data_IF_149459374804
#
_entry.id   IF_149459374804
#
_cell.length_a   1.000
_cell.length_b   1.000
_cell.length_c   1.000
_cell.angle_alpha   90.00
_cell.angle_beta   90.00
_cell.angle_gamma   90.00
#
_symmetry.space_group_name_H-M   'P 1'
#
loop_
_entity.id
_entity.type
_entity.pdbx_description
1 polymer ?
#
# COMPACT_ATOMS: atom_id res chain seq x y z
N UNK A 1 14.72 4.57 4.60
CA UNK A 1 14.57 3.61 3.61
C UNK A 1 14.54 2.51 4.51
N UNK A 2 13.51 1.79 4.45
CA UNK A 2 12.69 0.52 4.90
C UNK A 2 13.68 -1.00 3.92
N UNK A 3 14.32 -1.52 4.70
CA UNK A 3 14.65 -2.74 4.12
C UNK A 3 13.39 -3.85 3.79
N UNK A 4 13.43 -4.47 2.70
CA UNK A 4 12.36 -5.01 1.79
C UNK A 4 12.60 -6.49 2.34
N UNK A 5 11.57 -7.41 2.76
CA UNK A 5 11.92 -8.79 3.43
C UNK A 5 11.45 -9.95 2.57
N UNK A 6 11.54 -10.94 2.46
CA UNK A 6 10.42 -12.19 2.11
C UNK A 6 8.87 -12.46 2.27
N UNK A 7 8.18 -11.10 2.89
CA UNK A 7 6.87 -11.02 3.44
C UNK A 7 6.25 -11.02 2.18
N UNK A 8 4.76 -11.41 2.45
CA UNK A 8 3.55 -11.97 1.51
C UNK A 8 3.65 -9.98 0.56
N UNK A 9 3.73 -9.10 1.19
CA UNK A 9 3.31 -7.67 1.53
C UNK A 9 5.26 -7.06 1.63
N UNK A 10 5.34 -6.10 0.69
CA UNK A 10 6.40 -5.13 0.99
C UNK A 10 6.18 -4.14 2.24
N UNK A 11 7.15 -3.96 2.94
CA UNK A 11 7.45 -3.31 4.38
C UNK A 11 7.63 -2.07 3.76
N UNK A 12 7.14 -0.67 4.42
CA UNK A 12 7.11 0.87 4.02
C UNK A 12 5.71 1.64 4.82
N UNK A 13 5.68 2.49 4.91
CA UNK A 13 4.52 3.42 4.98
C UNK A 13 3.92 3.09 3.96
N UNK A 14 2.22 2.62 4.31
CA UNK A 14 0.99 2.34 3.75
C UNK A 14 0.42 3.35 4.26
N UNK A 15 -0.33 3.98 3.38
CA UNK A 15 -1.78 4.83 3.29
C UNK A 15 -2.92 3.95 1.86
N UNK A 16 -3.91 4.80 1.55
CA UNK A 16 -5.33 4.42 0.95
C UNK A 16 -5.03 5.33 0.41
N UNK A 17 -5.77 5.36 -0.89
CA UNK A 17 -6.43 6.49 -2.04
C UNK A 17 -7.51 6.95 -1.56
N UNK A 18 -7.42 7.98 -1.10
CA UNK A 18 -8.48 9.05 -0.41
C UNK A 18 -8.54 8.38 0.87
N UNK A 19 -9.85 7.79 1.28
CA UNK A 19 -10.04 7.69 2.44
C UNK A 19 -10.64 5.93 2.52
N UNK A 20 -10.13 5.56 1.84
CA UNK A 20 -11.01 3.99 1.59
C UNK A 20 -9.79 2.78 3.08
N UNK A 21 -9.20 3.28 4.12
CA UNK A 21 -8.61 3.14 5.15
C UNK A 21 -9.54 3.14 6.08
N UNK A 22 -9.83 4.54 6.16
CA UNK A 22 -10.47 5.21 7.06
C UNK A 22 -11.70 3.89 7.26
N UNK A 23 -12.33 3.70 5.98
CA UNK A 23 -13.70 3.32 6.25
C UNK A 23 -13.48 1.60 6.57
N UNK A 24 -12.16 1.56 5.97
CA UNK A 24 -11.77 -0.24 5.96
C UNK A 24 -11.85 -0.15 7.95
N UNK A 25 -11.25 0.50 8.17
CA UNK A 25 -10.65 0.32 9.74
C UNK A 25 -12.43 0.37 10.48
N UNK A 26 -12.95 0.90 10.17
CA UNK A 26 -14.23 1.56 10.82
C UNK A 26 -15.34 -0.11 11.12
N UNK A 27 -14.89 -1.10 9.97
CA UNK A 27 -15.46 -2.18 9.94
C UNK A 27 -14.69 -3.31 10.18
N UNK A 28 -13.51 -3.30 9.65
CA UNK A 28 -12.73 -4.49 9.57
C UNK A 28 -11.15 -4.61 10.79
N UNK A 29 -11.13 -3.59 11.28
CA UNK A 29 -10.05 -2.83 11.95
C UNK A 29 -10.62 -2.07 13.26
N UNK A 30 -11.90 -2.24 14.17
CA UNK A 30 -11.98 -1.42 14.80
C UNK A 30 -10.97 -0.62 16.07
N UNK A 31 -10.50 -1.69 17.06
CA UNK A 31 -9.59 -1.49 17.18
C UNK A 31 -8.08 -0.57 16.91
N UNK A 32 -7.58 -0.74 15.64
CA UNK A 32 -6.73 0.68 14.88
C UNK A 32 -7.54 1.57 15.03
N UNK A 33 -8.78 1.71 15.09
CA UNK A 33 -9.59 3.09 15.46
C UNK A 33 -9.39 4.04 16.63
N UNK A 34 -9.67 3.14 17.54
CA UNK A 34 -9.62 3.02 18.93
C UNK A 34 -7.97 3.65 19.47
N UNK A 35 -7.26 3.39 18.68
CA UNK A 35 -5.76 4.00 19.01
C UNK A 35 -5.35 4.70 17.80
N UNK A 36 -5.64 5.09 16.45
CA UNK A 36 -5.31 6.02 15.79
C UNK A 36 -5.79 7.60 16.59
N UNK A 37 -4.85 8.33 16.45
CA UNK A 37 -5.04 9.83 16.89
C UNK A 37 -4.72 10.79 15.98
N UNK A 38 -4.12 10.09 15.03
CA UNK A 38 -3.86 11.61 13.81
C UNK A 38 -3.88 10.93 11.88
N UNK A 39 -4.44 11.96 11.59
CA UNK A 39 -4.40 11.34 9.96
C UNK A 39 -3.76 12.39 9.23
N UNK A 40 -2.88 11.96 8.47
CA UNK A 40 -1.96 12.85 7.82
C UNK A 40 -2.58 12.74 5.92
N UNK A 41 -2.59 13.63 5.65
CA UNK A 41 -2.30 13.71 3.99
C UNK A 41 -0.74 13.71 3.16
N UNK A 42 -0.89 12.86 2.75
CA UNK A 42 0.83 12.80 1.66
C UNK A 42 1.15 12.99 0.66
N UNK A 43 1.67 13.75 0.25
CA UNK A 43 2.64 13.98 -1.37
C UNK A 43 3.20 13.39 -1.78
N UNK A 44 3.27 12.75 -2.56
CA UNK A 44 5.08 12.08 -3.10
C UNK A 44 5.22 12.19 -4.57
N UNK A 45 6.48 12.28 -5.26
CA UNK A 45 6.61 11.80 -6.26
C UNK A 45 6.45 10.88 -7.35
N UNK A 46 5.02 11.00 -8.08
CA UNK A 46 4.59 9.51 -8.57
C UNK A 46 5.24 9.01 -9.96
N UNK A 47 6.22 9.32 -10.59
CA UNK A 47 7.30 9.49 -11.30
C UNK A 47 7.98 7.90 -10.36
N UNK A 48 8.60 7.88 -9.14
CA UNK A 48 8.80 7.12 -8.28
C UNK A 48 8.26 5.76 -8.09
N UNK A 49 7.03 5.36 -7.83
CA UNK A 49 6.11 5.03 -8.10
C UNK A 49 5.91 3.28 -8.65
N UNK A 50 5.69 2.44 -8.38
CA UNK A 50 5.03 1.53 -8.93
C UNK A 50 4.27 1.58 -9.56
N UNK A 51 2.92 1.58 -10.45
CA UNK A 51 1.82 1.51 -10.11
C UNK A 51 0.98 0.46 -11.03
N UNK A 52 0.31 -0.60 -10.47
CA UNK A 52 -0.72 -1.58 -10.72
C UNK A 52 -1.81 -0.98 -10.69
N UNK A 53 -2.68 -0.93 -11.31
CA UNK A 53 -3.72 -0.10 -12.06
C UNK A 53 -4.64 -1.61 -12.42
N UNK A 54 -4.15 -2.73 -12.46
CA UNK A 54 -5.23 -3.81 -13.46
C UNK A 54 -4.72 -4.91 -13.15
N UNK A 55 -5.12 -6.12 -13.31
CA UNK A 55 -4.82 -7.51 -12.85
C UNK A 55 -3.52 -7.92 -13.66
N UNK A 56 -3.67 -7.50 -15.05
CA UNK A 56 -2.71 -7.89 -16.31
C UNK A 56 -1.10 -7.54 -15.59
N UNK A 57 -1.52 -6.13 -14.92
CA UNK A 57 -0.32 -5.61 -13.99
C UNK A 57 0.39 -5.79 -13.31
N UNK A 58 -0.71 -6.25 -12.15
CA UNK A 58 0.00 -7.68 -11.19
C UNK A 58 0.05 -8.83 -11.77
N UNK A 59 -0.37 -9.41 -12.68
CA UNK A 59 0.61 -10.28 -13.31
C UNK A 59 2.33 -10.53 -13.97
N UNK A 60 1.94 -9.11 -14.46
CA UNK A 60 3.69 -8.99 -14.88
C UNK A 60 4.60 -8.81 -14.07
N UNK A 61 3.99 -7.92 -12.63
CA UNK A 61 4.88 -7.81 -11.60
C UNK A 61 4.92 -9.10 -10.74
N UNK A 62 4.13 -9.93 -10.54
CA UNK A 62 4.89 -11.32 -10.48
C UNK A 62 5.48 -12.05 -10.58
N UNK A 63 5.44 -11.77 -11.81
CA UNK A 63 6.17 -12.89 -13.05
C UNK A 63 7.90 -12.25 -12.92
N UNK A 64 7.80 -10.98 -13.28
CA UNK A 64 8.87 -10.30 -13.30
C UNK A 64 9.88 -9.93 -12.22
N UNK A 65 9.34 -10.06 -10.72
CA UNK A 65 10.00 -9.95 -9.34
C UNK A 65 9.75 -11.20 -8.65
N UNK A 66 9.44 -12.42 -9.60
CA UNK A 66 9.13 -13.89 -8.77
C UNK A 66 10.93 -14.07 -8.17
N UNK A 67 11.12 -14.75 -6.95
CA UNK A 67 11.63 -15.48 -6.81
C UNK A 67 11.11 -16.86 -6.19
N UNK A 68 12.34 -17.69 -6.96
CA UNK A 68 11.93 -19.10 -7.47
C UNK A 68 11.57 -20.04 -6.03
N UNK A 69 12.64 -19.43 -4.90
CA UNK A 69 12.91 -20.21 -3.94
C UNK A 69 11.78 -20.15 -2.94
N UNK A 70 11.04 -18.45 -2.98
CA UNK A 70 10.12 -18.59 -1.93
C UNK A 70 8.96 -18.28 -3.01
N UNK A 71 8.79 -18.61 -4.02
CA UNK A 71 7.69 -18.52 -4.94
C UNK A 71 6.59 -17.62 -4.73
N UNK A 72 7.40 -16.45 -4.34
CA UNK A 72 6.99 -14.71 -3.86
C UNK A 72 7.45 -13.96 -4.89
N UNK A 73 7.14 -12.87 -5.03
CA UNK A 73 7.75 -11.48 -4.81
C UNK A 73 8.53 -10.77 -4.60
N UNK A 74 10.34 -10.72 -5.03
CA UNK A 74 11.30 -10.26 -4.30
C UNK A 74 11.50 -8.74 -4.52
N UNK A 75 10.44 -8.46 -3.33
CA UNK A 75 10.29 -6.89 -3.11
C UNK A 75 11.67 -5.98 -2.92
N UNK A 76 13.26 -7.04 -2.70
CA UNK A 76 14.24 -6.24 -2.82
C UNK A 76 14.89 -5.93 -3.90
N UNK A 77 14.26 -7.29 -5.33
CA UNK A 77 14.48 -6.85 -6.68
C UNK A 77 13.61 -5.45 -6.81
N UNK A 78 12.29 -5.58 -6.39
CA UNK A 78 11.45 -4.00 -6.67
C UNK A 78 11.90 -2.77 -5.79
N UNK A 79 12.46 -2.84 -5.19
CA UNK A 79 12.90 -1.23 -4.64
C UNK A 79 14.26 -1.12 -5.19
N UNK A 80 14.74 -1.87 -5.84
CA UNK A 80 16.48 -1.16 -7.04
C UNK A 80 15.47 -0.21 -7.79
N UNK A 81 14.22 -0.74 -8.18
CA UNK A 81 13.90 0.25 -8.91
C UNK A 81 12.63 1.26 -8.97
N UNK A 82 12.44 1.44 -7.88
CA UNK A 82 11.00 2.34 -7.73
C UNK A 82 11.11 2.58 -5.99
N UNK A 83 10.59 3.79 -5.58
CA UNK A 83 10.76 3.95 -4.62
C UNK A 83 9.45 4.03 -3.37
N UNK A 84 8.58 3.08 -4.09
CA UNK A 84 6.99 2.14 -3.78
C UNK A 84 6.33 1.83 -4.55
N UNK A 85 5.15 0.96 -4.19
CA UNK A 85 3.95 0.75 -5.26
C UNK A 85 2.72 0.92 -5.00
N UNK A 86 1.86 1.54 -5.81
CA UNK A 86 0.17 1.54 -5.87
C UNK A 86 -0.37 1.12 -6.75
N UNK A 87 -1.86 0.20 -5.59
CA UNK A 87 -2.86 -0.21 -6.59
C UNK A 87 -3.93 0.33 -6.59
N UNK A 88 -3.69 1.79 -7.39
CA UNK A 88 -4.59 2.56 -7.58
C UNK A 88 -5.55 3.09 -8.45
N UNK A 89 -6.12 2.46 -8.93
CA UNK A 89 -7.39 1.86 -8.60
C UNK A 89 -7.36 0.50 -8.13
N UNK A 90 -7.70 -0.88 -7.09
CA UNK A 90 -7.57 -1.56 -6.67
C UNK A 90 -8.64 -2.43 -7.30
N UNK A 91 -8.44 -3.76 -8.58
CA UNK A 91 -9.16 -4.53 -9.16
C UNK A 91 -9.03 -5.77 -8.81
N UNK A 92 -9.05 -5.84 -7.22
CA UNK A 92 -8.95 -7.33 -6.73
C UNK A 92 -9.52 -8.50 -7.86
N UNK A 93 -11.35 -7.97 -7.34
CA UNK A 93 -12.68 -9.05 -8.10
C UNK A 93 -11.78 -9.46 -9.75
N UNK A 94 -11.12 -8.86 -10.59
CA UNK A 94 -10.97 -9.11 -11.30
C UNK A 94 -9.76 -9.98 -11.69
N UNK A 95 -8.69 -10.52 -10.61
CA UNK A 95 -7.87 -11.71 -11.09
C UNK A 95 -8.23 -12.66 -10.68
N UNK A 96 -7.82 -13.56 -12.00
CA UNK A 96 -8.26 -15.05 -12.10
C UNK A 96 -7.53 -16.04 -11.38
N UNK A 97 -8.39 -17.12 -11.05
CA UNK A 97 -7.82 -17.78 -9.84
C UNK A 97 -7.13 -18.56 -9.78
N UNK A 98 -6.18 -18.76 -11.37
CA UNK A 98 -5.05 -19.01 -11.25
C UNK A 98 -3.78 -18.27 -11.15
N UNK A 99 -4.35 -17.45 -10.84
CA UNK A 99 -3.16 -16.40 -10.46
C UNK A 99 -3.01 -15.84 -8.67
N UNK A 100 -4.45 -16.59 -8.41
CA UNK A 100 -4.05 -16.06 -6.77
C UNK A 100 -2.88 -16.74 -6.33
N UNK A 101 -2.27 -17.59 -6.58
CA UNK A 101 -0.97 -18.19 -5.51
C UNK A 101 0.26 -17.14 -6.11
N UNK A 102 0.47 -16.48 -7.89
CA UNK A 102 1.75 -15.81 -7.86
C UNK A 102 1.25 -14.76 -7.54
N UNK A 103 -0.14 -13.77 -7.50
CA UNK A 103 0.00 -12.77 -7.40
C UNK A 103 -0.75 -12.50 -6.35
N UNK A 104 -0.21 -13.43 -5.10
CA UNK A 104 -1.48 -13.49 -4.03
C UNK A 104 -0.94 -12.01 -2.69
N UNK A 105 0.16 -11.21 -3.58
CA UNK A 105 0.91 -10.22 -2.90
C UNK A 105 -0.28 -8.93 -2.96
N UNK A 106 -1.02 -8.98 -4.10
CA UNK A 106 -2.14 -7.92 -4.59
C UNK A 106 -2.86 -8.32 -4.01
N UNK A 107 -4.02 -9.69 -3.93
CA UNK A 107 -4.79 -10.06 -3.48
C UNK A 107 -4.66 -10.03 -2.31
N UNK A 108 -3.71 -9.78 -1.17
CA UNK A 108 -3.55 -9.16 0.04
C UNK A 108 -3.82 -7.79 0.36
N UNK A 109 -3.91 -7.34 -0.60
CA UNK A 109 -4.44 -5.99 -0.23
C UNK A 109 -5.76 -5.63 0.22
N UNK A 110 -6.40 -5.01 1.32
CA UNK A 110 -7.14 -5.09 2.20
C UNK A 110 -8.26 -4.30 1.34
N UNK A 111 -7.70 -2.85 0.54
CA UNK A 111 -8.60 -1.39 0.18
C UNK A 111 -7.49 -0.86 -0.98
N UNK A 112 -7.89 -0.06 -1.69
CA UNK A 112 -7.16 0.79 -2.36
C UNK A 112 -5.99 1.09 -2.16
N UNK A 113 -4.78 0.90 -2.15
CA UNK A 113 -3.45 1.49 -1.14
C UNK A 113 -2.47 1.40 -1.93
N UNK A 114 -0.70 2.54 -1.18
CA UNK A 114 0.08 2.36 -1.88
C UNK A 114 1.06 2.01 -0.40
N UNK A 115 2.23 1.42 -0.87
CA UNK A 115 2.87 1.30 0.21
C UNK A 115 4.72 2.08 -0.49
N UNK A 116 4.96 2.86 0.51
CA UNK A 116 6.14 4.01 0.34
C UNK A 116 7.90 3.42 1.22
N UNK A 117 8.55 2.84 0.69
CA UNK A 117 9.47 2.13 1.76
C UNK A 117 10.77 3.38 1.08
N UNK A 118 10.71 4.21 0.54
CA UNK A 118 12.28 5.46 0.33
C UNK A 118 10.93 6.79 0.54
N UNK A 119 11.04 6.71 2.21
CA UNK A 119 10.31 8.14 1.88
C UNK A 119 10.97 9.09 1.11
N UNK A 120 12.50 9.36 0.47
CA UNK A 120 12.96 10.37 0.14
C UNK A 120 11.83 11.59 -0.88
N UNK A 121 10.93 10.27 -1.43
CA UNK A 121 10.00 10.50 -2.15
C UNK A 121 8.83 11.94 -1.99
N UNK A 122 8.79 12.11 -0.36
CA UNK A 122 7.54 12.53 0.13
C UNK A 122 7.68 13.67 -0.08
N UNK A 123 6.45 14.52 -1.08
CA UNK A 123 7.17 16.11 -1.18
C UNK A 123 5.79 17.36 0.03
N UNK A 124 5.10 16.53 0.33
CA UNK A 124 4.24 17.32 1.40
C UNK A 124 3.65 16.25 2.87
N UNK A 125 3.57 16.45 3.78
CA UNK A 125 2.81 15.56 4.69
C UNK A 125 1.70 16.84 5.70
N UNK A 126 0.80 16.93 5.72
CA UNK A 126 -0.48 17.61 6.47
C UNK A 126 -1.30 16.91 7.08
N UNK A 127 -0.82 17.34 8.46
CA UNK A 127 -2.13 16.98 9.93
C UNK A 127 -3.92 17.28 8.91
N UNK A 128 -4.20 16.44 8.87
CA UNK A 128 -5.12 16.62 8.66
C UNK A 128 -6.66 16.27 9.50
N UNK A 129 -6.42 15.50 10.62
CA UNK A 129 -7.17 15.27 11.53
C UNK A 129 -6.42 15.01 12.87
N UNK A 130 -6.58 15.61 14.06
CA UNK A 130 -6.73 14.99 15.32
C UNK A 130 -7.33 14.13 16.41
N UNK A 131 -6.89 13.47 17.06
CA UNK A 131 -7.66 13.17 18.47
C UNK A 131 -8.00 13.93 19.82
N UNK A 132 -8.48 15.20 19.98
CA UNK A 132 -8.41 16.04 20.89
C UNK A 132 -9.76 15.29 22.23
N UNK A 133 -9.38 15.74 23.42
CA UNK A 133 -9.89 15.11 24.93
C UNK A 133 -11.55 15.54 24.12
N UNK A 134 -12.37 16.37 23.44
CA UNK A 134 -13.45 16.63 22.90
C UNK A 134 -13.63 15.78 21.60
N UNK A 135 -12.83 14.98 20.95
CA UNK A 135 -13.04 14.29 19.67
C UNK A 135 -12.20 14.54 18.72
N UNK A 136 -12.70 14.37 17.35
CA UNK A 136 -11.55 15.05 16.38
C UNK A 136 -11.91 16.13 15.72
N UNK A 137 -10.98 16.83 16.10
CA UNK A 137 -10.31 18.13 15.14
C UNK A 137 -9.66 18.36 13.87
N UNK A 138 -10.61 18.81 12.92
CA UNK A 138 -10.51 18.64 11.64
C UNK A 138 -10.06 20.08 10.61
N UNK A 139 -8.35 19.22 10.56
CA UNK A 139 -8.25 20.85 9.97
C UNK A 139 -7.77 20.50 8.43
N UNK A 140 -7.71 22.01 8.06
CA UNK A 140 -8.34 22.23 6.19
C UNK A 140 -6.46 22.71 5.44
#
# INVERSE_FOLDING_TARGET
NDTQGGHLKPNGLWYSCGTDWLKFVETEMPELQETATMVYAIGYEPGKMLRVTSPKQAERVSYRYLDYDSKRVDWGKVSTKYAGIECCPYRRGEIPFDLYLTAGWYVAFDVPSGCIWDTSILTTKQLVAELKEDGWEIYR
#
